data_IF_012073514214
#
_entry.id   IF_012073514214
#
_cell.length_a   1.000
_cell.length_b   1.000
_cell.length_c   1.000
_cell.angle_alpha   90.00
_cell.angle_beta   90.00
_cell.angle_gamma   90.00
#
_symmetry.space_group_name_H-M   'P 1'
#
loop_
_entity.id
_entity.type
_entity.pdbx_description
1 polymer ?
#
# COMPACT_ATOMS: atom_id res chain seq x y z
N UNK A 1 -1.16 -8.65 26.66
CA UNK A 1 -2.07 -9.06 26.47
C UNK A 1 -2.96 -10.00 25.97
N UNK A 2 -2.95 -11.19 26.10
CA UNK A 2 -3.67 -12.54 25.48
C UNK A 2 -4.66 -12.40 25.79
N UNK A 3 -5.82 -11.52 24.76
CA UNK A 3 -6.94 -11.69 25.17
C UNK A 3 -7.25 -12.10 23.67
N UNK A 4 -7.80 -13.61 24.21
CA UNK A 4 -8.78 -14.62 23.68
C UNK A 4 -10.68 -13.48 23.82
N UNK A 5 -10.77 -13.68 22.22
CA UNK A 5 -11.69 -12.02 22.08
C UNK A 5 -13.58 -13.36 22.34
N UNK A 6 -13.49 -14.75 23.22
CA UNK A 6 -13.76 -15.74 22.46
C UNK A 6 -15.04 -15.76 24.21
N UNK A 7 -14.81 -15.15 25.10
CA UNK A 7 -15.96 -14.63 25.89
C UNK A 7 -15.99 -13.80 26.98
N UNK A 8 -14.98 -13.34 27.73
CA UNK A 8 -14.64 -12.88 28.97
C UNK A 8 -14.16 -11.76 29.36
N UNK A 9 -13.60 -11.08 28.04
CA UNK A 9 -12.81 -9.75 28.77
C UNK A 9 -13.64 -8.90 27.35
N UNK A 10 -14.95 -8.06 27.96
CA UNK A 10 -15.74 -7.23 26.70
C UNK A 10 -14.52 -6.06 26.04
N UNK A 11 -13.79 -5.58 26.80
CA UNK A 11 -12.86 -4.10 26.54
C UNK A 11 -12.47 -4.04 25.23
N UNK A 12 -12.04 -5.32 24.17
CA UNK A 12 -11.46 -5.50 22.65
C UNK A 12 -12.84 -5.13 21.62
N UNK A 13 -13.85 -5.70 22.44
CA UNK A 13 -15.45 -5.98 21.71
C UNK A 13 -15.48 -4.06 21.72
N UNK A 14 -15.67 -3.37 22.69
CA UNK A 14 -15.72 -1.78 22.45
C UNK A 14 -14.84 -1.35 21.71
N UNK A 15 -13.38 -1.57 21.76
CA UNK A 15 -12.74 -0.89 21.10
C UNK A 15 -12.56 -1.23 19.28
N UNK A 16 -12.74 -2.19 19.35
CA UNK A 16 -13.56 -2.67 18.02
C UNK A 16 -14.52 -1.80 16.84
N UNK A 17 -15.96 -1.99 18.39
CA UNK A 17 -16.86 -0.96 17.57
C UNK A 17 -16.50 0.41 17.54
N UNK A 18 -15.77 1.02 18.38
CA UNK A 18 -14.99 2.31 18.31
C UNK A 18 -14.46 2.84 17.13
N UNK A 19 -13.48 1.94 16.87
CA UNK A 19 -12.51 2.36 16.16
C UNK A 19 -12.96 1.73 14.76
N UNK A 20 -14.38 0.64 14.45
CA UNK A 20 -15.04 0.28 13.37
C UNK A 20 -15.47 1.48 13.52
N UNK A 21 -16.09 2.86 13.72
CA UNK A 21 -16.87 3.73 13.70
C UNK A 21 -15.94 5.00 13.31
N UNK A 22 -14.52 4.84 13.86
CA UNK A 22 -13.78 5.79 12.94
C UNK A 22 -12.75 5.39 11.81
N UNK A 23 -13.06 4.04 11.38
CA UNK A 23 -12.43 3.69 10.07
C UNK A 23 -13.69 4.36 9.09
N UNK A 24 -14.81 3.87 9.06
CA UNK A 24 -15.90 4.33 8.12
C UNK A 24 -15.81 5.47 8.12
N UNK A 25 -15.79 6.51 9.25
CA UNK A 25 -15.60 7.89 9.54
C UNK A 25 -14.40 8.44 8.51
N UNK A 26 -13.35 7.95 8.41
CA UNK A 26 -12.45 8.18 7.75
C UNK A 26 -12.91 7.81 6.20
N UNK A 27 -13.05 7.11 5.87
CA UNK A 27 -13.44 6.50 4.84
C UNK A 27 -14.82 7.20 3.86
N UNK A 28 -15.79 7.72 4.84
CA UNK A 28 -17.12 8.49 4.04
C UNK A 28 -18.21 6.96 4.00
N UNK A 29 -17.59 5.77 4.38
CA UNK A 29 -18.98 5.33 4.84
C UNK A 29 -19.86 5.14 6.01
N UNK A 30 -20.93 4.94 5.78
CA UNK A 30 -22.17 5.47 6.76
C UNK A 30 -21.86 4.54 7.86
N UNK A 31 -22.34 5.70 9.04
CA UNK A 31 -21.91 4.75 10.91
C UNK A 31 -23.08 4.02 11.14
N UNK A 32 -23.84 4.69 11.27
CA UNK A 32 -25.74 4.17 11.23
C UNK A 32 -26.02 3.20 11.04
N UNK A 33 -26.41 2.34 11.80
CA UNK A 33 -26.65 0.84 11.11
C UNK A 33 -25.78 0.32 10.57
N UNK A 34 -24.95 0.17 10.38
CA UNK A 34 -23.32 -0.16 10.28
C UNK A 34 -22.58 -0.92 11.09
N UNK A 35 -21.91 -1.86 10.37
CA UNK A 35 -21.05 -2.50 11.05
C UNK A 35 -19.34 -2.93 10.61
N UNK A 36 -18.08 -2.87 10.86
CA UNK A 36 -17.29 -2.99 11.03
C UNK A 36 -16.50 -4.32 11.34
N UNK A 37 -16.14 -5.61 10.84
CA UNK A 37 -15.22 -6.52 11.12
C UNK A 37 -14.09 -6.66 11.18
N UNK A 38 -12.70 -6.71 11.95
CA UNK A 38 -12.06 -6.87 11.58
C UNK A 38 -11.38 -8.19 11.47
N UNK A 39 -10.37 -8.24 10.10
CA UNK A 39 -10.87 -10.13 9.86
C UNK A 39 -9.39 -10.18 9.23
N UNK A 40 -9.11 -11.71 9.43
CA UNK A 40 -7.32 -11.97 8.53
C UNK A 40 -6.49 -11.36 7.44
N UNK A 41 -6.96 -10.45 7.04
CA UNK A 41 -6.56 -9.96 6.01
C UNK A 41 -7.84 -9.40 5.25
N UNK A 42 -7.43 -9.12 3.72
CA UNK A 42 -8.36 -8.45 2.71
C UNK A 42 -9.51 -9.54 2.07
N UNK A 43 -8.80 -10.91 1.92
CA UNK A 43 -9.14 -12.02 1.28
C UNK A 43 -10.22 -12.21 2.57
N UNK A 44 -10.09 -12.51 3.58
CA UNK A 44 -10.64 -12.93 4.72
C UNK A 44 -12.45 -11.69 4.65
N UNK A 45 -12.07 -10.71 4.77
CA UNK A 45 -13.05 -9.56 4.45
C UNK A 45 -14.13 -9.81 3.14
N UNK A 46 -13.58 -9.78 2.06
CA UNK A 46 -14.12 -10.30 1.22
C UNK A 46 -14.72 -11.58 0.54
N UNK A 47 -14.30 -12.77 1.50
CA UNK A 47 -14.86 -13.86 1.50
C UNK A 47 -15.71 -14.00 2.54
N UNK A 48 -16.03 -13.02 3.53
CA UNK A 48 -16.90 -12.85 4.35
C UNK A 48 -17.70 -12.22 4.12
N UNK A 49 -18.16 -11.00 2.76
CA UNK A 49 -19.08 -10.62 2.35
C UNK A 49 -19.81 -11.03 1.29
N UNK A 50 -19.48 -11.86 0.00
CA UNK A 50 -19.28 -12.94 -0.43
C UNK A 50 -20.66 -13.89 0.19
N UNK A 51 -19.71 -14.44 1.16
CA UNK A 51 -20.46 -15.26 1.91
C UNK A 51 -22.41 -14.62 2.17
N UNK A 52 -21.86 -13.46 2.65
CA UNK A 52 -23.64 -12.80 2.87
C UNK A 52 -24.71 -12.66 1.95
N UNK A 53 -23.74 -12.07 0.74
CA UNK A 53 -24.11 -11.53 -0.71
C UNK A 53 -24.92 -12.98 -1.07
N UNK A 54 -24.20 -13.67 -0.92
CA UNK A 54 -24.95 -15.36 -1.45
C UNK A 54 -25.91 -15.96 -0.85
N UNK A 55 -25.77 -15.96 0.60
CA UNK A 55 -27.08 -16.19 1.69
C UNK A 55 -28.09 -15.26 1.15
N UNK A 56 -27.80 -13.96 1.25
CA UNK A 56 -28.83 -13.11 0.93
C UNK A 56 -29.72 -13.44 -0.31
N UNK A 57 -28.81 -13.09 -1.60
CA UNK A 57 -29.29 -13.68 -2.76
C UNK A 57 -30.18 -15.21 -2.51
N UNK A 58 -29.90 -16.01 -2.17
CA UNK A 58 -30.77 -17.15 -2.03
C UNK A 58 -31.81 -17.19 -0.82
N UNK A 59 -31.71 -16.55 -0.18
CA UNK A 59 -33.19 -16.27 0.48
C UNK A 59 -34.17 -15.17 -0.34
N UNK A 60 -33.56 -14.32 -1.22
CA UNK A 60 -34.44 -13.79 -1.95
C UNK A 60 -34.83 -14.53 -2.98
N UNK A 61 -34.67 -15.24 -3.79
CA UNK A 61 -34.48 -16.52 -4.84
C UNK A 61 -35.49 -17.47 -3.86
N UNK A 62 -35.63 -17.28 -2.31
CA UNK A 62 -37.19 -18.34 -2.07
C UNK A 62 -36.74 -20.02 -1.25
N UNK A 63 -34.90 -19.75 -0.94
CA UNK A 63 -34.87 -21.42 0.00
C UNK A 63 -33.37 -20.69 0.55
N UNK A 64 -33.18 -21.59 1.53
CA UNK A 64 -32.44 -21.53 2.38
C UNK A 64 -30.70 -22.03 1.90
N UNK A 65 -29.63 -21.21 1.73
CA UNK A 65 -28.35 -21.66 1.83
C UNK A 65 -27.47 -22.56 2.95
N UNK A 66 -27.66 -22.36 4.01
CA UNK A 66 -27.24 -22.45 4.95
C UNK A 66 -27.55 -23.89 5.31
N UNK A 67 -29.32 -24.27 4.60
CA UNK A 67 -29.54 -26.07 4.97
C UNK A 67 -29.66 -27.10 3.48
N UNK A 68 -29.84 -26.29 2.54
CA UNK A 68 -30.57 -26.88 1.44
C UNK A 68 -28.97 -26.64 1.05
N UNK A 69 -28.16 -26.15 0.86
CA UNK A 69 -26.51 -25.85 0.06
C UNK A 69 -27.04 -26.12 -1.37
N UNK A 70 -25.37 -25.85 -2.02
CA UNK A 70 -25.29 -25.92 -3.37
C UNK A 70 -26.01 -27.39 -4.31
N UNK A 71 -25.67 -28.17 -3.85
CA UNK A 71 -26.13 -29.53 -4.51
C UNK A 71 -27.43 -29.52 -4.76
N UNK A 72 -28.40 -28.38 -4.10
CA UNK A 72 -30.12 -29.01 -4.15
C UNK A 72 -30.24 -28.46 -5.48
N UNK A 73 -29.61 -28.21 -6.74
CA UNK A 73 -29.96 -28.08 -8.11
C UNK A 73 -30.71 -26.81 -8.19
N UNK A 74 -30.67 -25.49 -7.19
CA UNK A 74 -31.10 -24.25 -7.72
C UNK A 74 -30.10 -23.66 -8.79
N UNK A 75 -30.89 -22.34 -9.07
CA UNK A 75 -30.38 -21.63 -9.91
C UNK A 75 -28.81 -21.53 -9.86
N UNK A 76 -27.98 -21.48 -10.90
CA UNK A 76 -26.63 -20.99 -11.06
C UNK A 76 -26.66 -19.83 -10.42
N UNK A 77 -25.87 -19.26 -9.64
CA UNK A 77 -25.26 -18.49 -8.62
C UNK A 77 -24.12 -17.25 -9.77
N UNK A 78 -24.03 -16.20 -9.97
CA UNK A 78 -23.21 -15.45 -10.82
C UNK A 78 -22.63 -14.39 -9.95
N UNK A 79 -20.83 -14.50 -9.99
CA UNK A 79 -20.50 -13.03 -9.28
C UNK A 79 -20.16 -12.80 -10.70
N UNK A 80 -19.61 -11.11 -10.48
CA UNK A 80 -19.21 -10.30 -11.30
C UNK A 80 -17.78 -9.82 -10.73
N UNK A 81 -16.76 -9.69 -11.51
CA UNK A 81 -15.45 -8.64 -10.87
C UNK A 81 -15.15 -8.07 -11.85
N UNK A 82 -14.37 -6.67 -11.65
CA UNK A 82 -13.05 -6.52 -12.64
C UNK A 82 -12.30 -7.54 -13.02
N UNK A 83 -12.32 -7.47 -14.51
CA UNK A 83 -11.56 -8.09 -15.24
C UNK A 83 -9.82 -7.60 -14.08
N UNK A 84 -9.64 -6.59 -13.12
CA UNK A 84 -8.43 -6.34 -12.52
C UNK A 84 -8.43 -6.31 -11.16
N UNK A 85 -9.48 -7.34 -10.79
CA UNK A 85 -9.97 -7.76 -9.48
C UNK A 85 -8.82 -8.69 -8.75
N UNK A 86 -8.29 -8.19 -7.87
CA UNK A 86 -7.76 -9.45 -6.69
C UNK A 86 -8.02 -10.92 -6.95
N UNK A 87 -6.88 -11.46 -7.08
CA UNK A 87 -7.26 -13.06 -7.41
C UNK A 87 -7.68 -13.60 -6.28
N UNK A 88 -8.06 -12.77 -4.72
CA UNK A 88 -8.60 -13.39 -3.90
C UNK A 88 -9.99 -13.88 -4.13
N UNK A 89 -10.57 -13.05 -5.05
CA UNK A 89 -12.02 -13.38 -5.80
C UNK A 89 -12.47 -14.58 -6.32
N UNK A 90 -11.14 -14.90 -7.29
CA UNK A 90 -11.56 -16.15 -7.62
C UNK A 90 -11.73 -17.49 -6.47
N UNK A 91 -10.35 -16.79 -6.00
CA UNK A 91 -10.51 -18.07 -4.43
C UNK A 91 -11.76 -18.11 -3.45
N UNK A 92 -12.40 -16.83 -3.60
CA UNK A 92 -13.58 -17.03 -3.10
C UNK A 92 -14.76 -17.66 -3.52
N UNK A 93 -14.72 -17.66 -5.16
CA UNK A 93 -15.85 -17.98 -5.81
C UNK A 93 -15.38 -19.93 -5.61
N UNK A 94 -14.18 -20.13 -5.82
CA UNK A 94 -14.07 -21.05 -5.16
C UNK A 94 -14.19 -21.75 -3.79
N UNK A 95 -13.83 -20.89 -3.03
CA UNK A 95 -14.16 -21.86 -1.69
C UNK A 95 -15.93 -21.92 -1.12
N UNK A 96 -16.67 -20.55 -1.80
CA UNK A 96 -18.08 -20.29 -1.29
C UNK A 96 -18.71 -21.76 -2.80
N UNK A 97 -17.80 -22.29 -3.45
CA UNK A 97 -18.65 -24.05 -3.81
C UNK A 97 -19.58 -23.27 -5.32
N UNK A 98 -19.36 -21.80 -5.94
CA UNK A 98 -19.61 -21.19 -6.85
C UNK A 98 -18.83 -21.94 -8.29
N UNK A 99 -17.93 -21.95 -8.02
CA UNK A 99 -16.70 -22.32 -9.02
C UNK A 99 -16.52 -20.89 -10.17
N UNK A 100 -15.05 -20.94 -11.02
CA UNK A 100 -14.63 -20.13 -11.64
C UNK A 100 -15.14 -20.01 -12.69
N UNK A 101 -16.09 -20.70 -13.80
CA UNK A 101 -17.15 -21.67 -14.49
C UNK A 101 -18.00 -20.13 -14.49
N UNK A 102 -18.67 -19.59 -13.10
CA UNK A 102 -19.13 -18.77 -12.54
C UNK A 102 -18.83 -17.69 -12.31
N UNK A 103 -17.74 -17.29 -12.37
CA UNK A 103 -17.24 -15.67 -12.33
C UNK A 103 -16.52 -15.42 -13.40
N UNK A 104 -17.52 -14.13 -13.97
CA UNK A 104 -17.41 -12.95 -15.15
C UNK A 104 -16.65 -12.02 -14.57
N UNK A 105 -15.33 -12.37 -15.44
CA UNK A 105 -14.33 -11.37 -15.14
C UNK A 105 -14.56 -9.73 -15.92
N UNK A 106 -15.41 -8.84 -15.90
CA UNK A 106 -15.89 -7.95 -16.93
C UNK A 106 -14.64 -6.92 -17.32
N UNK A 107 -14.86 -6.73 -18.90
CA UNK A 107 -13.92 -5.96 -19.37
C UNK A 107 -13.74 -4.67 -18.84
N UNK A 108 -11.68 -4.51 -18.34
CA UNK A 108 -11.55 -3.00 -18.47
C UNK A 108 -10.82 -2.03 -19.46
N UNK A 109 -11.41 -0.80 -19.23
CA UNK A 109 -10.64 0.33 -20.20
C UNK A 109 -9.43 0.19 -20.32
N UNK A 110 -8.86 1.63 -21.11
CA UNK A 110 -7.43 1.52 -21.68
C UNK A 110 -6.98 2.11 -19.75
N UNK A 111 -7.44 2.31 -19.52
CA UNK A 111 -7.49 2.90 -17.54
C UNK A 111 -7.22 1.71 -16.61
N UNK A 112 -7.58 0.79 -17.18
CA UNK A 112 -7.75 -0.68 -16.02
C UNK A 112 -8.95 -0.74 -15.44
N UNK A 113 -9.75 0.16 -15.76
CA UNK A 113 -11.06 0.21 -15.03
C UNK A 113 -12.38 -0.38 -16.01
N UNK A 114 -12.97 -1.22 -15.09
CA UNK A 114 -14.39 -2.14 -15.27
C UNK A 114 -14.94 -0.93 -15.90
N UNK A 115 -15.44 -1.69 -17.26
CA UNK A 115 -16.54 -1.01 -18.45
C UNK A 115 -17.93 -1.18 -17.61
N UNK A 116 -18.62 -0.15 -17.19
CA UNK A 116 -20.23 -0.27 -16.66
C UNK A 116 -21.15 -0.92 -18.01
N UNK A 117 -21.09 -0.90 -19.39
CA UNK A 117 -21.57 -1.16 -19.87
C UNK A 117 -21.78 -3.26 -20.49
N UNK A 118 -20.29 -3.32 -20.24
CA UNK A 118 -19.83 -4.68 -20.46
C UNK A 118 -20.31 -5.96 -18.93
N UNK A 119 -20.65 -4.97 -17.63
CA UNK A 119 -20.90 -5.43 -16.70
C UNK A 119 -22.65 -5.88 -16.76
N UNK A 120 -23.50 -4.18 -17.43
CA UNK A 120 -24.58 -4.48 -17.88
C UNK A 120 -24.81 -5.97 -18.95
N UNK A 121 -24.25 -6.19 -19.68
CA UNK A 121 -24.48 -6.66 -20.93
C UNK A 121 -24.52 -7.94 -20.13
N UNK A 122 -23.07 -8.49 -19.06
CA UNK A 122 -22.98 -9.58 -18.57
C UNK A 122 -24.34 -9.88 -17.73
N UNK A 123 -25.06 -9.21 -17.01
CA UNK A 123 -25.79 -9.21 -16.07
C UNK A 123 -26.87 -9.54 -16.99
N UNK A 124 -27.68 -9.25 -17.60
CA UNK A 124 -28.80 -9.10 -18.91
C UNK A 124 -28.37 -10.56 -19.64
N UNK A 125 -27.38 -11.39 -20.04
CA UNK A 125 -27.42 -12.56 -20.74
C UNK A 125 -27.05 -13.41 -19.64
N UNK A 126 -26.91 -13.36 -18.40
CA UNK A 126 -27.17 -14.36 -17.32
C UNK A 126 -28.49 -14.52 -17.00
N UNK A 127 -29.14 -13.74 -16.46
CA UNK A 127 -30.61 -13.87 -15.99
C UNK A 127 -31.36 -13.91 -17.24
N UNK A 128 -31.00 -13.50 -18.75
CA UNK A 128 -32.29 -14.65 -19.88
C UNK A 128 -31.47 -15.78 -19.70
N UNK A 129 -30.74 -16.65 -19.69
CA UNK A 129 -30.48 -17.74 -19.52
C UNK A 129 -30.86 -18.68 -17.76
N UNK A 130 -31.74 -17.99 -16.69
CA UNK A 130 -32.29 -17.93 -15.97
C UNK A 130 -31.16 -18.37 -14.38
N UNK A 131 -30.10 -18.31 -15.03
CA UNK A 131 -29.00 -17.70 -13.66
C UNK A 131 -29.36 -16.70 -13.00
N UNK A 132 -28.65 -16.87 -11.61
CA UNK A 132 -28.87 -15.58 -10.79
C UNK A 132 -27.91 -14.90 -10.48
N UNK A 133 -27.40 -13.92 -10.83
CA UNK A 133 -26.75 -12.85 -10.41
C UNK A 133 -26.40 -12.47 -8.61
N UNK A 134 -25.74 -12.66 -7.74
CA UNK A 134 -25.56 -12.51 -6.22
C UNK A 134 -24.77 -11.32 -6.09
N UNK A 135 -23.79 -11.18 -6.48
CA UNK A 135 -22.95 -10.29 -6.19
C UNK A 135 -21.90 -9.48 -7.49
N UNK A 136 -21.71 -8.24 -7.14
CA UNK A 136 -20.58 -7.54 -8.07
C UNK A 136 -19.37 -7.07 -7.34
N UNK A 137 -18.19 -7.20 -7.36
CA UNK A 137 -16.89 -6.67 -7.02
C UNK A 137 -16.51 -5.56 -7.44
N UNK A 138 -16.19 -4.56 -7.70
CA UNK A 138 -15.46 -3.39 -7.97
C UNK A 138 -14.29 -3.20 -7.18
N UNK A 139 -13.78 -2.85 -7.88
CA UNK A 139 -12.08 -2.65 -7.45
C UNK A 139 -12.22 -1.28 -6.82
N UNK A 140 -11.75 -1.08 -5.79
CA UNK A 140 -11.43 -0.05 -5.13
C UNK A 140 -9.96 0.69 -5.25
N UNK A 141 -9.10 0.31 -6.43
CA UNK A 141 -7.90 0.53 -5.93
C UNK A 141 -7.10 -1.19 -6.40
N UNK A 142 -7.14 -0.93 -7.76
CA UNK A 142 -6.27 -2.52 -8.09
C UNK A 142 -4.63 -2.49 -7.63
N UNK A 143 -4.44 -3.57 -7.74
CA UNK A 143 -3.22 -4.55 -6.71
C UNK A 143 -1.73 -3.78 -7.97
N UNK A 144 -2.23 -4.00 -9.37
CA UNK A 144 -1.02 -3.62 -10.32
C UNK A 144 -1.04 -2.12 -11.08
N UNK A 145 -2.34 -1.34 -11.30
CA UNK A 145 -2.64 -0.25 -11.60
C UNK A 145 -3.22 0.86 -10.85
N UNK A 146 -3.16 0.37 -9.32
CA UNK A 146 -3.97 1.65 -9.04
C UNK A 146 -5.64 1.76 -9.43
N UNK A 147 -5.96 1.28 -10.68
CA UNK A 147 -7.36 2.04 -11.00
C UNK A 147 -8.57 2.10 -10.22
N UNK A 148 -9.19 2.38 -10.01
CA UNK A 148 -10.50 2.88 -9.16
C UNK A 148 -11.26 2.49 -10.46
N UNK A 149 -12.31 1.54 -10.42
CA UNK A 149 -13.77 1.36 -10.98
C UNK A 149 -14.39 2.37 -10.67
N UNK A 150 -15.65 3.02 -12.57
CA UNK A 150 -16.38 4.18 -11.78
C UNK A 150 -17.59 3.33 -10.92
N UNK A 151 -17.20 3.63 -9.44
CA UNK A 151 -17.88 3.20 -8.77
C UNK A 151 -19.44 3.75 -8.50
N UNK A 152 -19.73 4.80 -9.31
CA UNK A 152 -20.84 5.62 -9.24
C UNK A 152 -22.35 5.01 -10.08
N UNK A 153 -21.38 4.69 -11.25
CA UNK A 153 -22.08 3.93 -12.13
C UNK A 153 -22.76 2.25 -12.15
N UNK A 154 -21.50 1.92 -11.55
CA UNK A 154 -21.64 0.30 -11.08
C UNK A 154 -22.50 0.19 -10.24
N UNK A 155 -22.60 0.74 -8.86
CA UNK A 155 -24.26 1.10 -7.80
C UNK A 155 -25.50 1.55 -8.51
N UNK A 156 -24.97 2.38 -9.88
CA UNK A 156 -26.56 2.49 -10.11
C UNK A 156 -27.36 1.41 -11.11
N UNK A 157 -26.01 0.27 -11.55
CA UNK A 157 -26.62 -1.14 -11.93
C UNK A 157 -26.68 -1.79 -11.14
N UNK A 158 -25.96 -2.33 -9.99
CA UNK A 158 -26.35 -2.76 -9.04
C UNK A 158 -27.58 -2.71 -8.44
N UNK A 159 -28.47 -1.55 -8.14
CA UNK A 159 -29.45 -0.67 -7.59
C UNK A 159 -30.78 -1.73 -8.69
N UNK A 160 -30.29 -1.38 -9.92
CA UNK A 160 -30.85 -1.68 -11.09
C UNK A 160 -31.57 -2.57 -10.83
N UNK A 161 -30.51 -3.58 -11.45
CA UNK A 161 -31.01 -5.26 -10.58
C UNK A 161 -30.46 -5.88 -9.77
N UNK A 162 -30.90 -5.15 -8.32
CA UNK A 162 -30.91 -5.46 -7.22
C UNK A 162 -29.94 -6.68 -6.45
N UNK A 163 -28.83 -6.72 -7.31
CA UNK A 163 -27.62 -7.57 -6.88
C UNK A 163 -27.22 -6.97 -5.44
N UNK A 164 -26.26 -7.33 -5.35
CA UNK A 164 -25.15 -6.70 -3.82
C UNK A 164 -23.71 -6.24 -4.84
N UNK A 165 -23.28 -4.79 -4.34
CA UNK A 165 -22.38 -4.41 -4.23
C UNK A 165 -21.38 -4.31 -3.35
N UNK A 166 -20.21 -4.83 -3.50
CA UNK A 166 -18.93 -5.20 -2.94
C UNK A 166 -18.23 -4.38 -3.12
N UNK A 167 -17.24 -3.28 -2.61
CA UNK A 167 -15.90 -2.64 -3.13
C UNK A 167 -14.76 -3.55 -2.73
N UNK A 168 -13.99 -3.92 -3.35
CA UNK A 168 -12.68 -4.35 -2.92
C UNK A 168 -11.69 -3.17 -2.81
N UNK A 169 -11.39 -2.15 -1.57
CA UNK A 169 -10.81 -1.13 -1.58
C UNK A 169 -9.90 -1.66 -0.91
N UNK A 170 -9.65 -3.16 -0.61
CA UNK A 170 -8.54 -3.79 0.13
C UNK A 170 -6.93 -2.41 0.69
N UNK A 171 -6.57 -1.98 -0.76
CA UNK A 171 -5.65 -0.66 -0.76
C UNK A 171 -6.13 0.50 -1.28
N UNK A 172 -7.00 0.94 -2.15
CA UNK A 172 -7.46 1.92 -1.91
C UNK A 172 -8.40 2.91 -1.63
N UNK A 173 -9.19 1.88 -0.27
CA UNK A 173 -10.18 2.60 0.35
C UNK A 173 -9.71 3.98 1.03
N UNK A 174 -8.43 4.34 1.37
CA UNK A 174 -8.13 5.57 2.11
C UNK A 174 -7.96 6.31 1.51
N UNK A 175 -8.02 6.09 0.25
CA UNK A 175 -7.89 7.20 -0.92
C UNK A 175 -9.05 8.31 -0.83
N UNK A 176 -10.12 7.70 -0.03
CA UNK A 176 -10.99 9.13 0.27
C UNK A 176 -11.09 9.98 1.16
N UNK A 177 -9.62 10.04 1.97
CA UNK A 177 -9.05 10.78 2.38
C UNK A 177 -8.33 11.82 1.43
N UNK A 178 -7.93 11.48 0.61
CA UNK A 178 -7.49 12.51 -0.25
C UNK A 178 -8.15 13.11 -0.86
N UNK A 179 -8.38 14.44 -1.11
CA UNK A 179 -9.43 16.02 -2.26
C UNK A 179 -9.30 14.57 -3.72
N UNK A 180 -8.07 14.68 -4.34
CA UNK A 180 -7.89 13.94 -5.26
C UNK A 180 -8.57 12.88 -5.73
N UNK A 181 -8.69 12.22 -5.11
CA UNK A 181 -9.84 10.84 -5.15
C UNK A 181 -11.30 10.35 -4.19
N UNK A 182 -11.24 11.57 -3.28
CA UNK A 182 -12.78 11.44 -2.80
C UNK A 182 -14.02 11.49 -3.61
N UNK A 183 -13.92 12.41 -4.55
CA UNK A 183 -14.92 12.62 -5.93
C UNK A 183 -15.21 10.55 -6.21
N UNK A 184 -14.05 9.94 -6.77
CA UNK A 184 -14.49 9.08 -7.33
C UNK A 184 -14.89 7.63 -6.13
N UNK A 185 -14.66 8.50 -4.92
CA UNK A 185 -14.76 7.39 -4.03
C UNK A 185 -16.00 7.14 -3.14
N UNK A 186 -17.02 8.99 -3.54
CA UNK A 186 -18.10 9.21 -2.82
C UNK A 186 -19.41 7.73 -3.03
N UNK A 187 -19.03 7.08 -3.88
CA UNK A 187 -19.96 5.95 -3.65
C UNK A 187 -20.14 4.75 -2.84
N UNK A 188 -19.44 4.71 -1.85
CA UNK A 188 -19.02 4.25 -0.76
C UNK A 188 -20.01 4.30 0.48
N UNK A 189 -20.97 5.39 0.32
CA UNK A 189 -21.59 5.75 0.81
C UNK A 189 -23.08 4.96 0.51
N UNK A 190 -23.49 4.45 -0.40
CA UNK A 190 -24.20 3.35 -1.00
C UNK A 190 -23.54 2.32 -1.83
N UNK A 191 -22.52 1.49 -1.32
CA UNK A 191 -22.47 0.04 -1.74
C UNK A 191 -22.82 -0.34 -0.44
N UNK A 192 -22.85 -2.18 -0.93
CA UNK A 192 -22.98 -3.06 0.62
C UNK A 192 -22.30 -3.53 1.66
N UNK A 193 -20.84 -3.07 0.73
CA UNK A 193 -20.03 -3.60 1.61
C UNK A 193 -18.86 -3.38 1.23
N UNK A 194 -17.97 -2.82 1.89
CA UNK A 194 -16.53 -2.49 1.40
C UNK A 194 -15.42 -3.22 2.00
N UNK A 195 -14.07 -3.71 1.30
CA UNK A 195 -13.12 -4.47 2.17
C UNK A 195 -11.76 -3.38 2.11
N UNK A 196 -10.91 -3.19 3.24
CA UNK A 196 -10.20 -1.75 3.36
C UNK A 196 -9.01 -3.01 4.62
N UNK A 197 -7.77 -2.57 4.20
CA UNK A 197 -7.25 -2.97 4.97
C UNK A 197 -5.77 -1.99 5.52
N UNK A 198 -6.42 -2.10 6.92
CA UNK A 198 -5.02 -1.08 7.60
C UNK A 198 -4.02 -1.99 7.83
N UNK A 199 -3.55 -2.86 7.31
CA UNK A 199 -2.07 -3.28 7.28
C UNK A 199 -1.26 -2.57 6.43
N UNK A 200 -2.16 -1.69 4.99
CA UNK A 200 -1.38 -1.57 4.06
C UNK A 200 -1.02 0.02 4.58
N UNK A 201 -1.59 1.55 4.02
CA UNK A 201 -1.07 2.17 4.34
C UNK A 201 -1.12 3.03 5.42
N UNK A 202 -1.81 2.22 6.62
CA UNK A 202 -1.69 2.84 7.97
C UNK A 202 -0.94 1.95 8.71
N UNK A 203 0.50 1.48 8.07
CA UNK A 203 0.92 0.13 7.93
C UNK A 203 1.58 -0.07 9.58
N UNK A 204 -0.08 -0.61 9.85
CA UNK A 204 -0.42 -1.87 10.60
C UNK A 204 0.60 -2.78 10.79
N UNK A 205 0.78 -4.05 11.65
CA UNK A 205 1.76 -4.89 11.28
C UNK A 205 0.82 -6.14 11.05
N UNK A 206 1.01 -6.80 9.87
CA UNK A 206 -0.01 -7.73 9.50
C UNK A 206 0.04 -8.77 10.60
N UNK A 207 -1.18 -9.37 10.49
CA UNK A 207 -2.24 -9.01 9.25
C UNK A 207 -3.23 -7.90 9.51
N UNK A 208 -4.45 -7.27 9.29
CA UNK A 208 -5.35 -6.73 9.48
C UNK A 208 -6.27 -6.37 8.04
N UNK A 209 -7.23 -7.18 8.21
CA UNK A 209 -8.59 -6.61 7.20
C UNK A 209 -9.63 -6.02 7.98
N UNK A 210 -9.57 -5.31 7.22
CA UNK A 210 -11.53 -5.01 7.42
C UNK A 210 -12.62 -4.84 6.52
N UNK A 211 -13.85 -5.43 7.00
CA UNK A 211 -15.04 -5.73 6.14
C UNK A 211 -16.10 -4.16 6.90
N UNK A 212 -16.51 -3.33 6.17
CA UNK A 212 -17.78 -2.28 6.49
C UNK A 212 -19.09 -2.86 5.70
N UNK A 213 -19.89 -2.63 6.41
CA UNK A 213 -20.94 -3.50 6.09
C UNK A 213 -22.64 -2.68 6.28
N UNK A 214 -23.49 -1.94 5.90
CA UNK A 214 -24.49 -1.82 5.81
C UNK A 214 -25.66 -2.50 6.42
N UNK A 215 -25.06 -4.17 6.57
CA UNK A 215 -26.61 -5.03 6.51
C UNK A 215 -26.02 -5.87 7.69
N UNK A 216 -25.87 -5.54 8.53
CA UNK A 216 -25.33 -6.41 10.10
C UNK A 216 -25.67 -7.65 10.46
N UNK A 217 -27.00 -7.48 10.23
CA UNK A 217 -28.53 -8.62 10.21
C UNK A 217 -28.38 -9.38 9.48
N UNK A 218 -27.52 -9.08 8.30
CA UNK A 218 -27.71 -10.30 6.81
C UNK A 218 -26.23 -10.82 6.79
N UNK A 219 -25.16 -10.50 7.62
CA UNK A 219 -24.19 -10.82 8.11
C UNK A 219 -24.31 -12.09 9.26
N UNK A 220 -25.63 -11.33 10.68
CA UNK A 220 -25.73 -12.51 11.41
C UNK A 220 -26.06 -13.72 11.05
N UNK A 221 -27.30 -13.39 10.11
CA UNK A 221 -28.03 -14.57 9.40
C UNK A 221 -27.28 -15.45 8.55
N UNK A 222 -26.58 -15.36 7.94
CA UNK A 222 -25.45 -15.94 7.62
C UNK A 222 -24.21 -16.93 8.30
N UNK A 223 -23.98 -16.69 9.07
CA UNK A 223 -22.76 -16.43 10.20
C UNK A 223 -23.62 -17.36 11.30
N UNK A 224 -24.27 -16.35 12.16
CA UNK A 224 -24.47 -16.84 13.41
C UNK A 224 -25.08 -18.19 13.90
N UNK A 225 -24.30 -18.93 14.47
CA UNK A 225 -24.27 -20.08 15.07
C UNK A 225 -23.98 -20.16 16.87
N UNK A 226 -24.87 -20.56 17.39
CA UNK A 226 -24.57 -20.27 18.94
C UNK A 226 -24.15 -21.72 19.41
N UNK A 227 -23.45 -22.22 19.86
CA UNK A 227 -23.03 -23.78 20.53
C UNK A 227 -23.71 -23.60 22.22
N UNK A 228 -23.78 -24.26 22.86
CA UNK A 228 -24.43 -24.63 24.02
C UNK A 228 -23.21 -23.96 25.00
N UNK A 229 -22.10 -24.35 24.77
CA UNK A 229 -21.38 -23.90 25.93
C UNK A 229 -20.79 -22.70 25.75
N UNK A 230 -21.13 -21.74 24.91
CA UNK A 230 -21.89 -20.07 24.46
C UNK A 230 -22.55 -19.55 25.36
N UNK A 231 -23.72 -20.11 25.74
CA UNK A 231 -24.70 -20.06 26.30
C UNK A 231 -24.62 -19.16 27.59
N UNK A 232 -23.67 -19.67 28.34
CA UNK A 232 -23.40 -19.36 29.74
C UNK A 232 -23.07 -17.72 29.55
N UNK A 233 -22.34 -17.39 28.50
CA UNK A 233 -21.48 -16.21 28.30
C UNK A 233 -22.44 -15.19 27.76
N UNK A 234 -23.44 -15.13 27.43
CA UNK A 234 -24.30 -14.33 27.14
C UNK A 234 -24.55 -12.79 27.71
N UNK A 235 -23.32 -11.88 26.96
CA UNK A 235 -23.56 -10.25 27.33
C UNK A 235 -24.17 -10.25 26.38
N UNK A 236 -25.02 -8.74 26.39
CA UNK A 236 -25.63 -7.66 25.89
C UNK A 236 -24.70 -6.82 24.69
N UNK A 237 -23.27 -7.49 24.69
CA UNK A 237 -22.35 -7.25 23.99
C UNK A 237 -22.50 -7.75 22.72
N UNK A 238 -22.00 -6.92 21.52
CA UNK A 238 -22.44 -7.36 20.00
C UNK A 238 -21.32 -8.38 19.66
N UNK A 239 -21.69 -9.61 19.51
CA UNK A 239 -20.34 -10.67 19.59
C UNK A 239 -19.74 -10.49 18.23
N UNK A 240 -18.55 -10.15 17.99
CA UNK A 240 -18.20 -10.42 16.15
C UNK A 240 -18.03 -11.74 15.92
N UNK A 241 -18.10 -12.55 16.17
CA UNK A 241 -18.26 -13.65 15.75
C UNK A 241 -19.07 -14.37 15.22
N UNK A 242 -20.65 -13.42 15.76
CA UNK A 242 -22.03 -14.51 15.02
C UNK A 242 -22.28 -13.59 13.46
N UNK A 243 -21.49 -12.67 13.06
CA UNK A 243 -21.06 -11.80 12.03
C UNK A 243 -19.81 -12.75 10.93
N UNK A 244 -19.07 -13.31 11.31
CA UNK A 244 -18.05 -14.30 10.44
C UNK A 244 -17.98 -15.55 11.07
N UNK A 245 -16.84 -16.18 10.12
CA UNK A 245 -16.69 -17.63 10.40
C UNK A 245 -16.06 -17.95 11.42
N UNK A 246 -14.90 -16.79 11.80
CA UNK A 246 -13.68 -17.42 12.62
C UNK A 246 -14.72 -16.73 14.11
N UNK A 247 -14.48 -18.48 15.13
CA UNK A 247 -14.84 -18.04 16.60
C UNK A 247 -13.70 -17.51 17.03
N UNK A 248 -12.64 -18.19 17.01
CA UNK A 248 -11.19 -17.76 17.83
C UNK A 248 -10.23 -16.40 16.77
N UNK A 249 -10.17 -15.41 17.69
CA UNK A 249 -9.34 -14.32 16.43
C UNK A 249 -9.00 -13.31 17.36
N UNK A 250 -7.64 -12.84 16.52
CA UNK A 250 -6.66 -12.09 17.20
C UNK A 250 -6.93 -10.18 17.46
N UNK A 251 -6.66 -9.97 18.58
CA UNK A 251 -7.06 -8.30 18.88
C UNK A 251 -6.24 -7.64 17.94
N UNK A 252 -7.14 -7.27 16.94
CA UNK A 252 -6.56 -6.94 15.68
C UNK A 252 -7.00 -5.50 15.83
N UNK A 253 -7.92 -5.29 16.90
CA UNK A 253 -8.19 -3.75 17.11
C UNK A 253 -7.17 -3.01 18.30
N UNK A 254 -6.05 -3.23 18.69
CA UNK A 254 -5.45 -2.34 19.08
C UNK A 254 -4.43 -1.85 18.35
N UNK A 255 -3.94 -2.82 17.62
CA UNK A 255 -3.47 -1.88 16.60
C UNK A 255 -3.14 -1.34 15.81
N UNK A 256 -4.38 -1.42 15.14
CA UNK A 256 -5.03 -0.03 14.37
C UNK A 256 -5.61 1.18 15.23
N UNK A 257 -5.57 1.14 16.75
CA UNK A 257 -6.25 1.97 17.28
C UNK A 257 -5.04 2.72 17.51
N UNK A 258 -4.17 1.98 17.93
CA UNK A 258 -2.85 2.35 18.37
C UNK A 258 -1.79 3.28 17.13
N UNK A 259 -1.86 3.02 15.85
CA UNK A 259 -1.85 3.26 14.80
C UNK A 259 -2.55 4.72 14.79
N UNK A 260 -3.87 4.75 14.57
CA UNK A 260 -4.93 5.73 14.49
C UNK A 260 -4.64 7.06 15.66
N UNK A 261 -4.95 6.20 16.67
CA UNK A 261 -4.32 7.32 18.18
C UNK A 261 -3.69 8.24 17.92
N UNK A 262 -1.93 7.23 17.53
CA UNK A 262 -1.03 8.02 17.22
C UNK A 262 -0.97 9.23 16.06
N UNK A 263 -1.40 8.73 14.88
CA UNK A 263 -1.56 9.75 13.72
C UNK A 263 -2.35 10.53 13.78
N UNK A 264 -3.65 10.62 14.48
CA UNK A 264 -4.62 11.57 14.05
C UNK A 264 -4.99 11.32 13.03
N UNK A 265 -6.63 12.16 12.57
CA UNK A 265 -7.51 11.87 11.25
C UNK A 265 -6.74 12.78 10.61
N UNK A 266 -5.59 14.10 10.81
CA UNK A 266 -5.00 14.65 9.85
C UNK A 266 -3.62 14.14 9.13
N UNK A 267 -2.84 13.22 10.53
CA UNK A 267 -1.63 12.55 10.22
C UNK A 267 -1.99 10.87 8.93
N UNK A 268 -3.18 10.70 9.28
CA UNK A 268 -3.68 9.68 8.55
C UNK A 268 -3.85 10.12 7.09
N UNK A 269 -4.57 11.27 6.96
CA UNK A 269 -4.86 11.56 5.91
C UNK A 269 -3.67 12.42 5.01
N UNK A 270 -2.62 12.54 5.87
CA UNK A 270 -1.23 13.44 5.04
C UNK A 270 -0.45 12.06 4.76
N UNK A 271 -0.51 10.99 5.51
CA UNK A 271 0.15 9.90 4.94
C UNK A 271 -0.27 9.71 3.93
N UNK A 272 -0.97 9.37 3.78
CA UNK A 272 -1.98 8.71 2.36
C UNK A 272 -1.79 9.71 1.34
N UNK A 273 -2.35 11.33 1.53
CA UNK A 273 -2.13 12.46 0.55
C UNK A 273 -0.48 12.19 0.04
N UNK A 274 0.31 11.97 0.91
CA UNK A 274 2.03 12.38 0.40
C UNK A 274 2.24 10.78 -0.77
N UNK A 275 1.59 9.90 -0.35
CA UNK A 275 2.03 8.38 -1.30
C UNK A 275 1.46 8.58 -2.47
N UNK A 276 0.22 9.34 -2.40
CA UNK A 276 -0.50 9.96 -3.97
C UNK A 276 0.36 10.84 -4.65
N UNK A 277 0.64 11.69 -3.78
CA UNK A 277 1.68 12.40 -4.44
C UNK A 277 2.30 12.74 -4.58
N UNK A 278 3.49 11.27 -4.46
CA UNK A 278 4.58 10.86 -4.66
C UNK A 278 4.62 9.87 -5.56
N UNK A 279 3.28 9.61 -5.88
CA UNK A 279 3.49 8.53 -7.40
C UNK A 279 3.22 9.43 -8.73
N UNK A 280 2.03 10.29 -8.68
CA UNK A 280 2.43 12.06 -9.50
C UNK A 280 3.60 12.06 -9.71
N UNK A 281 4.31 12.70 -8.62
CA UNK A 281 5.56 12.90 -8.96
C UNK A 281 6.41 12.25 -9.54
N UNK A 282 6.82 10.81 -9.51
CA UNK A 282 7.09 9.66 -10.05
C UNK A 282 6.57 9.43 -11.51
N UNK A 283 5.74 9.80 -11.64
CA UNK A 283 4.95 9.91 -13.24
C UNK A 283 5.74 10.56 -14.21
N UNK A 284 5.76 11.69 -13.49
CA UNK A 284 5.89 13.22 -14.09
C UNK A 284 7.72 12.76 -14.80
N UNK A 285 8.76 12.49 -13.37
CA UNK A 285 9.98 12.00 -13.38
C UNK A 285 10.17 10.85 -14.84
N UNK A 286 9.10 10.35 -14.96
CA UNK A 286 9.76 8.92 -15.80
C UNK A 286 9.19 9.71 -16.94
N UNK A 287 7.97 10.74 -17.36
CA UNK A 287 7.96 11.07 -18.30
C UNK A 287 8.99 12.01 -18.99
N UNK A 288 9.41 12.45 -17.92
CA UNK A 288 10.54 13.65 -18.23
C UNK A 288 11.80 12.73 -18.58
N UNK A 289 12.28 11.48 -18.15
CA UNK A 289 13.28 10.48 -18.54
C UNK A 289 13.19 9.78 -19.92
N UNK A 290 14.64 10.44 -20.73
CA UNK A 290 14.84 9.90 -21.89
C UNK A 290 14.93 8.27 -22.16
N UNK A 291 15.28 7.38 -21.00
CA UNK A 291 15.39 6.03 -20.74
C UNK A 291 14.02 5.51 -20.08
N UNK A 292 13.38 5.73 -19.89
CA UNK A 292 12.05 5.17 -18.98
C UNK A 292 10.72 5.23 -19.81
N UNK A 293 10.22 4.34 -19.70
CA UNK A 293 8.84 4.12 -20.51
C UNK A 293 7.61 4.21 -19.18
N UNK A 294 6.35 4.95 -19.30
CA UNK A 294 5.21 4.41 -18.36
C UNK A 294 4.67 3.63 -19.36
N UNK A 295 3.94 2.86 -18.50
CA UNK A 295 3.57 1.80 -19.28
C UNK A 295 1.76 2.24 -18.39
N UNK A 296 1.16 2.51 -17.50
CA UNK A 296 0.25 3.04 -17.40
C UNK A 296 -0.40 4.30 -16.49
N UNK A 297 -1.10 5.39 -16.94
CA UNK A 297 -0.84 6.31 -15.67
C UNK A 297 -0.87 6.07 -14.21
N UNK A 298 0.11 7.08 -13.56
CA UNK A 298 -0.33 6.64 -12.26
C UNK A 298 -1.48 6.95 -11.43
N UNK A 299 -1.90 6.17 -10.54
CA UNK A 299 -2.96 5.93 -9.71
C UNK A 299 -3.02 5.14 -8.41
N UNK A 300 -3.81 6.44 -7.56
CA UNK A 300 -3.28 6.12 -5.73
C UNK A 300 -1.57 6.50 -6.24
N UNK A 301 -1.08 5.27 -5.31
CA UNK A 301 0.32 5.08 -4.95
C UNK A 301 0.99 4.33 -5.74
N UNK A 302 0.62 4.12 -6.90
CA UNK A 302 0.98 2.92 -7.89
C UNK A 302 1.04 3.68 -8.98
N UNK A 303 2.99 3.30 -9.80
CA UNK A 303 3.46 3.82 -10.72
C UNK A 303 4.20 2.64 -11.60
N UNK A 304 3.43 2.55 -12.80
CA UNK A 304 3.95 1.46 -13.63
C UNK A 304 5.06 1.86 -14.68
N UNK A 305 6.19 1.69 -14.84
CA UNK A 305 7.00 2.00 -15.54
C UNK A 305 8.13 0.78 -15.89
N UNK A 306 8.45 0.76 -17.17
CA UNK A 306 10.10 0.06 -17.20
C UNK A 306 11.24 0.75 -17.80
N UNK A 307 12.30 0.35 -17.49
CA UNK A 307 13.30 0.75 -18.52
C UNK A 307 13.37 0.12 -19.85
N UNK A 308 13.94 1.45 -20.65
CA UNK A 308 13.87 1.49 -21.72
C UNK A 308 15.22 2.32 -22.74
N UNK A 309 16.38 1.71 -22.42
CA UNK A 309 17.45 2.14 -23.09
C UNK A 309 17.68 2.72 -24.06
N UNK A 310 17.63 4.47 -24.12
CA UNK A 310 17.67 5.34 -25.10
C UNK A 310 18.59 4.91 -26.43
N UNK A 311 18.51 5.66 -27.41
CA UNK A 311 18.66 4.80 -28.51
C UNK A 311 18.87 3.32 -29.10
N UNK A 312 18.44 2.82 -28.25
CA UNK A 312 18.42 1.16 -28.58
C UNK A 312 16.80 0.81 -29.24
N UNK A 313 16.83 0.15 -30.36
CA UNK A 313 15.82 -0.47 -30.94
C UNK A 313 15.48 -1.87 -30.13
N UNK A 314 14.68 -2.15 -29.30
CA UNK A 314 14.42 -3.87 -28.34
C UNK A 314 12.82 -3.55 -28.73
N UNK A 315 13.13 -5.01 -29.08
CA UNK A 315 10.92 -5.62 -29.19
C UNK A 315 10.09 -5.52 -27.39
N UNK A 316 9.26 -5.71 -27.11
CA UNK A 316 8.57 -5.59 -25.82
C UNK A 316 9.16 -6.71 -25.22
N UNK A 317 9.02 -7.99 -25.52
CA UNK A 317 10.27 -9.46 -25.68
C UNK A 317 11.37 -8.81 -24.83
N UNK A 318 12.54 -8.28 -25.25
CA UNK A 318 13.92 -8.10 -24.72
C UNK A 318 13.73 -6.80 -23.77
N UNK A 319 12.95 -6.36 -24.24
CA UNK A 319 12.49 -4.92 -22.94
C UNK A 319 12.09 -5.36 -21.80
N UNK A 320 11.46 -6.75 -21.96
CA UNK A 320 10.38 -7.37 -20.31
C UNK A 320 11.66 -8.50 -19.90
N UNK A 321 12.42 -8.74 -20.54
CA UNK A 321 13.43 -9.82 -19.95
C UNK A 321 14.97 -8.97 -20.06
N UNK A 322 14.87 -7.76 -19.95
CA UNK A 322 16.15 -6.81 -19.16
C UNK A 322 15.51 -6.05 -18.47
N UNK A 323 14.33 -6.01 -18.17
CA UNK A 323 13.75 -5.59 -16.49
C UNK A 323 13.54 -6.46 -15.64
N UNK A 324 13.26 -7.78 -16.23
CA UNK A 324 13.45 -9.17 -15.43
C UNK A 324 14.79 -8.94 -14.79
N UNK A 325 15.78 -8.85 -15.49
CA UNK A 325 17.16 -9.02 -15.11
C UNK A 325 17.41 -7.89 -14.84
N UNK A 326 16.84 -6.63 -14.45
CA UNK A 326 17.08 -5.35 -13.55
C UNK A 326 16.58 -5.87 -12.08
N UNK A 327 14.84 -6.24 -12.24
CA UNK A 327 14.71 -6.64 -10.96
C UNK A 327 15.04 -8.40 -10.37
N UNK A 328 15.83 -8.98 -10.84
CA UNK A 328 16.95 -9.91 -10.62
C UNK A 328 17.77 -9.58 -9.44
N UNK A 329 18.55 -8.88 -10.57
CA UNK A 329 19.82 -8.09 -9.66
C UNK A 329 19.41 -7.05 -8.42
N UNK A 330 18.73 -6.15 -8.56
CA UNK A 330 17.97 -5.57 -7.52
C UNK A 330 17.62 -6.33 -6.24
N UNK A 331 16.97 -7.98 -6.31
CA UNK A 331 16.55 -8.51 -4.87
C UNK A 331 17.98 -9.30 -4.75
N UNK A 332 19.04 -9.79 -5.68
CA UNK A 332 20.43 -10.04 -5.18
C UNK A 332 21.28 -8.51 -4.15
N UNK A 333 20.94 -7.54 -4.93
CA UNK A 333 21.38 -6.84 -3.71
C UNK A 333 21.08 -6.73 -2.58
N UNK A 334 19.45 -6.62 -2.54
CA UNK A 334 19.16 -6.69 -1.22
C UNK A 334 19.31 -7.96 -0.19
N UNK A 335 19.25 -9.53 -0.83
CA UNK A 335 19.87 -10.10 -0.09
C UNK A 335 21.25 -9.92 0.37
N UNK A 336 22.27 -9.83 -0.20
CA UNK A 336 23.48 -9.59 -0.17
C UNK A 336 23.95 -8.78 0.74
N UNK A 337 23.24 -7.24 0.47
CA UNK A 337 23.48 -6.38 1.44
C UNK A 337 22.78 -6.68 2.46
N UNK A 338 21.38 -7.62 3.06
CA UNK A 338 20.97 -7.60 4.42
C UNK A 338 21.80 -8.79 4.95
N UNK A 339 21.99 -9.97 4.22
CA UNK A 339 22.59 -11.03 4.84
C UNK A 339 24.26 -11.09 5.33
N UNK A 340 24.97 -10.68 4.52
CA UNK A 340 26.31 -10.65 4.27
C UNK A 340 27.27 -9.51 4.71
N UNK A 341 26.18 -8.63 4.94
CA UNK A 341 26.88 -7.13 5.34
C UNK A 341 25.50 -6.24 5.94
N UNK A 342 25.85 -7.13 7.74
CA UNK A 342 24.14 -6.73 8.10
C UNK A 342 24.86 -4.84 8.48
N UNK A 343 25.63 -4.54 8.45
CA UNK A 343 26.16 -3.27 8.72
C UNK A 343 25.66 -2.02 8.28
N UNK A 344 24.78 -2.41 6.71
CA UNK A 344 24.06 -1.88 5.41
C UNK A 344 22.74 -1.48 6.77
N UNK A 345 22.58 -2.33 7.24
CA UNK A 345 20.99 -1.97 8.03
C UNK A 345 21.26 -0.95 8.96
N UNK A 346 22.35 -0.38 9.92
CA UNK A 346 23.31 0.66 10.25
C UNK A 346 22.76 1.90 9.97
N UNK A 347 23.08 1.38 8.18
CA UNK A 347 23.57 3.12 7.57
C UNK A 347 21.90 3.29 6.85
N UNK A 348 20.91 2.11 6.60
CA UNK A 348 19.86 2.52 6.30
C UNK A 348 18.51 3.36 7.47
N UNK A 349 19.46 3.45 7.99
CA UNK A 349 18.52 4.15 9.08
C UNK A 349 18.48 5.63 8.56
N UNK A 350 19.13 6.36 8.18
CA UNK A 350 19.54 7.79 7.62
C UNK A 350 18.76 7.86 6.06
N UNK A 351 17.23 8.71 6.72
CA UNK A 351 16.71 8.73 4.92
C UNK A 351 18.12 9.36 4.08
N UNK A 352 17.85 8.78 2.85
CA UNK A 352 18.00 8.79 1.42
C UNK A 352 19.08 7.63 1.28
N UNK A 353 19.35 6.80 2.30
CA UNK A 353 20.17 5.52 2.23
C UNK A 353 19.33 4.33 2.01
N UNK A 354 19.37 3.99 0.39
CA UNK A 354 18.66 2.67 -0.16
C UNK A 354 19.94 1.34 0.32
N UNK A 355 19.62 0.39 0.07
CA UNK A 355 20.37 -1.11 -0.02
C UNK A 355 21.72 -0.85 -1.13
N UNK A 356 21.92 -0.59 -2.38
CA UNK A 356 22.58 -0.06 -3.40
C UNK A 356 23.60 0.88 -2.41
N UNK A 357 23.00 2.04 -2.20
CA UNK A 357 23.81 3.18 -1.10
C UNK A 357 24.30 2.48 -0.31
N UNK A 358 23.93 1.58 0.94
CA UNK A 358 24.50 0.89 1.83
C UNK A 358 25.35 0.07 1.44
N UNK A 359 25.13 -0.71 0.82
CA UNK A 359 26.26 -1.78 -0.12
C UNK A 359 27.69 -1.33 -0.48
N UNK A 360 27.28 -0.37 -1.32
CA UNK A 360 28.57 0.31 -1.98
C UNK A 360 29.39 1.11 -1.12
N UNK A 361 28.59 2.09 -0.04
CA UNK A 361 29.63 2.95 0.96
C UNK A 361 30.64 1.53 1.50
N UNK A 362 29.78 0.47 2.10
CA UNK A 362 30.17 -0.57 2.89
C UNK A 362 31.31 -1.19 2.13
N UNK A 363 31.39 -1.87 0.65
CA UNK A 363 32.35 -2.22 0.05
C UNK A 363 33.70 -1.12 -0.46
N UNK A 364 33.12 -0.20 -0.57
CA UNK A 364 34.24 0.89 -1.03
C UNK A 364 35.29 0.77 0.47
N UNK A 365 34.63 1.44 1.38
CA UNK A 365 35.57 2.12 2.30
C UNK A 365 36.13 0.35 3.12
N UNK A 366 35.17 -0.58 3.33
CA UNK A 366 35.76 -2.24 3.63
C UNK A 366 35.89 -2.03 5.47
N UNK A 367 36.54 -1.01 5.92
CA UNK A 367 36.64 -1.23 7.10
C UNK A 367 36.82 0.17 7.62
N UNK A 368 35.44 0.00 8.66
CA UNK A 368 35.41 1.54 9.79
C UNK A 368 36.42 1.87 10.08
N UNK A 369 37.53 1.06 10.73
CA UNK A 369 38.48 1.71 11.08
C UNK A 369 39.81 2.18 10.41
N UNK A 370 39.85 1.84 8.93
CA UNK A 370 40.30 2.33 8.32
C UNK A 370 40.65 3.98 8.18
N UNK A 371 39.82 4.95 8.70
CA UNK A 371 40.09 6.15 8.72
C UNK A 371 39.75 6.53 10.36
N UNK A 372 41.08 6.97 11.12
CA UNK A 372 41.44 7.47 12.63
C UNK A 372 40.20 8.34 12.77
N UNK A 373 40.06 9.47 11.67
CA UNK A 373 39.09 10.50 11.67
C UNK A 373 37.58 10.64 10.80
N UNK A 374 36.46 10.17 11.12
CA UNK A 374 35.18 10.44 10.16
C UNK A 374 35.47 11.14 8.98
N UNK A 375 35.64 12.26 9.51
CA UNK A 375 35.74 13.83 8.74
C UNK A 375 37.16 13.57 7.24
N UNK A 376 38.11 13.12 7.48
CA UNK A 376 38.67 11.99 6.47
C UNK A 376 38.17 12.06 5.48
N UNK A 377 37.33 10.71 5.52
CA UNK A 377 36.31 10.20 4.38
C UNK A 377 35.39 11.31 3.49
N UNK A 378 35.47 12.13 3.71
CA UNK A 378 35.36 13.84 2.63
C UNK A 378 36.50 13.72 1.75
N UNK A 379 38.20 13.97 2.51
CA UNK A 379 38.89 13.58 1.15
C UNK A 379 38.75 12.38 0.52
N UNK A 380 39.16 11.40 0.56
CA UNK A 380 39.11 10.27 0.00
C UNK A 380 37.74 9.69 -1.17
N UNK A 381 36.29 10.12 -1.10
CA UNK A 381 35.94 10.27 -1.86
C UNK A 381 35.63 11.32 -2.47
N UNK A 382 36.78 11.89 -2.84
CA UNK A 382 36.56 13.00 -3.43
C UNK A 382 35.84 14.60 -3.09
N UNK A 383 34.88 14.78 -2.12
CA UNK A 383 34.33 15.56 -1.92
C UNK A 383 34.31 16.98 -1.31
N UNK A 384 35.80 17.44 -0.80
CA UNK A 384 36.56 18.13 -0.83
C UNK A 384 36.97 19.17 -1.51
N UNK A 385 36.83 20.16 -1.92
CA UNK A 385 37.39 20.96 -3.02
C UNK A 385 39.46 21.24 -3.01
N UNK A 386 39.85 20.99 -4.07
CA UNK A 386 40.99 21.13 -4.66
C UNK A 386 41.34 22.55 -4.01
N UNK A 387 42.91 22.80 -3.76
CA UNK A 387 43.48 24.38 -3.06
C UNK A 387 44.82 23.81 -4.01
N UNK A 388 44.94 24.90 -4.71
CA UNK A 388 46.05 25.45 -5.86
C UNK A 388 46.92 26.02 -4.59
N UNK A 389 48.08 25.88 -4.10
CA UNK A 389 48.73 26.64 -3.30
C UNK A 389 50.33 26.91 -4.43
N UNK A 390 50.22 27.71 -4.84
CA UNK A 390 51.57 28.91 -5.26
C UNK A 390 52.72 29.76 -4.87
N UNK A 391 51.99 29.67 -3.57
CA UNK A 391 53.09 30.53 -2.82
C UNK A 391 52.81 32.12 -2.27
N UNK A 392 51.54 32.60 -3.69
CA UNK A 392 51.65 33.85 -4.23
C UNK A 392 50.18 33.70 -3.75
N UNK A 393 49.09 32.86 -4.19
CA UNK A 393 47.69 32.79 -3.71
C UNK A 393 47.22 31.79 -3.56
N UNK A 394 46.56 31.01 -2.39
CA UNK A 394 45.61 29.93 -2.37
C UNK A 394 44.40 29.58 -2.63
N UNK A 395 44.23 30.12 -3.92
CA UNK A 395 42.30 30.06 -4.32
C UNK A 395 42.10 28.13 -3.89
N UNK A 396 40.49 28.37 -4.04
CA UNK A 396 39.59 27.52 -3.81
C UNK A 396 39.58 26.79 -4.96
N UNK A 397 39.75 25.28 -5.46
CA UNK A 397 39.19 25.00 -7.31
C UNK A 397 38.07 24.13 -6.63
N UNK A 398 37.33 23.40 -7.48
CA UNK A 398 36.33 22.56 -7.61
C UNK A 398 36.90 20.99 -7.05
N UNK A 399 35.51 20.37 -6.83
CA UNK A 399 36.21 19.28 -5.95
C UNK A 399 37.17 18.55 -6.07
N UNK A 400 37.67 17.33 -6.08
CA UNK A 400 38.68 16.96 -5.91
C UNK A 400 38.54 16.06 -7.11
N UNK A 401 37.28 14.81 -7.00
CA UNK A 401 36.79 14.00 -8.35
C UNK A 401 37.58 12.72 -7.52
N UNK A 402 38.57 12.64 -6.69
CA UNK A 402 39.25 11.62 -6.10
C UNK A 402 38.34 10.17 -5.59
N UNK A 403 38.88 9.26 -5.19
CA UNK A 403 38.45 8.12 -5.07
C UNK A 403 36.80 7.44 -6.00
N UNK A 404 36.44 6.52 -5.21
CA UNK A 404 35.28 5.59 -6.32
C UNK A 404 34.08 6.91 -6.54
N UNK A 405 33.63 6.31 -8.01
CA UNK A 405 33.21 7.42 -8.78
C UNK A 405 31.84 7.32 -8.18
N UNK A 406 31.43 6.15 -8.57
CA UNK A 406 30.11 5.52 -8.10
C UNK A 406 29.52 6.10 -6.71
N UNK A 407 30.66 5.50 -5.23
CA UNK A 407 29.97 6.05 -4.53
C UNK A 407 29.91 7.43 -3.99
N UNK A 408 30.80 8.18 -4.56
CA UNK A 408 30.35 9.87 -4.71
C UNK A 408 29.05 10.20 -5.68
N UNK A 409 28.97 9.56 -6.59
CA UNK A 409 27.11 9.95 -7.41
C UNK A 409 26.03 9.01 -6.18
N UNK A 410 26.50 8.02 -5.51
CA UNK A 410 25.00 7.75 -4.97
C UNK A 410 24.97 8.71 -3.79
N UNK A 411 25.50 9.40 -3.13
CA UNK A 411 26.01 10.02 -1.87
C UNK A 411 25.61 11.41 -2.33
N UNK A 412 25.44 11.83 -3.43
CA UNK A 412 25.42 13.28 -4.12
C UNK A 412 23.99 13.22 -4.22
N UNK A 413 23.22 12.35 -5.24
CA UNK A 413 21.51 11.18 -5.31
C UNK A 413 21.09 11.36 -3.97
N UNK A 414 21.67 11.09 -2.70
CA UNK A 414 21.14 11.12 -1.50
C UNK A 414 20.84 12.07 -1.02
N UNK A 415 21.99 13.27 -1.22
CA UNK A 415 21.63 14.12 -1.03
C UNK A 415 20.56 15.68 -1.26
N UNK A 416 20.60 14.97 -2.82
CA UNK A 416 19.42 15.79 -3.51
C UNK A 416 18.23 15.26 -3.08
N UNK A 417 18.14 14.46 -2.76
CA UNK A 417 17.29 13.49 -1.96
C UNK A 417 16.44 14.16 -0.85
N UNK A 418 18.17 14.12 0.42
CA UNK A 418 17.52 15.06 1.48
C UNK A 418 17.07 16.12 1.31
N UNK A 419 17.64 17.01 0.40
CA UNK A 419 17.52 18.77 0.40
C UNK A 419 15.99 19.00 -0.24
N UNK A 420 15.18 17.39 -0.55
CA UNK A 420 14.16 17.86 -1.70
C UNK A 420 12.93 17.52 -0.46
N UNK A 421 12.98 15.80 -1.04
CA UNK A 421 11.50 14.92 -0.46
C UNK A 421 11.85 14.54 1.03
N UNK A 422 13.28 14.37 1.63
CA UNK A 422 13.64 13.89 2.75
C UNK A 422 12.80 14.57 3.83
N UNK A 423 12.82 13.48 5.28
CA UNK A 423 12.62 14.53 6.27
C UNK A 423 13.27 15.66 6.52
N UNK A 424 12.51 16.52 7.68
CA UNK A 424 13.34 17.32 8.43
C UNK A 424 14.64 16.66 9.12
N UNK A 425 15.42 17.44 9.14
CA UNK A 425 16.74 16.52 10.09
C UNK A 425 17.92 17.97 9.73
N UNK A 426 19.23 17.86 10.58
CA UNK A 426 20.22 18.64 10.36
C UNK A 426 20.85 18.82 9.35
N UNK A 427 20.95 17.41 8.39
CA UNK A 427 21.67 17.43 7.15
C UNK A 427 20.84 18.42 6.18
N UNK A 428 19.68 18.59 5.67
CA UNK A 428 18.74 18.99 5.47
C UNK A 428 18.79 21.04 5.70
N UNK A 429 18.16 20.88 6.69
CA UNK A 429 18.54 22.06 7.63
C UNK A 429 19.69 22.89 7.25
N UNK A 430 21.09 22.24 7.45
CA UNK A 430 22.20 22.50 6.91
C UNK A 430 22.40 22.99 5.43
N UNK A 431 21.98 22.13 4.34
CA UNK A 431 22.23 22.26 3.02
C UNK A 431 20.70 23.66 2.70
N UNK A 432 20.01 23.46 3.13
CA UNK A 432 18.48 24.67 3.06
C UNK A 432 19.36 26.15 4.04
N UNK A 433 20.12 26.22 4.77
CA UNK A 433 21.06 27.72 5.30
C UNK A 433 22.35 27.54 4.09
N UNK A 434 23.18 26.58 3.34
CA UNK A 434 23.50 27.20 2.12
C UNK A 434 23.15 27.63 0.85
N UNK A 435 21.86 27.13 0.60
CA UNK A 435 21.29 27.56 -0.40
C UNK A 435 20.41 29.00 0.13
N UNK A 436 20.26 29.28 1.04
CA UNK A 436 19.70 30.57 1.36
C UNK A 436 21.01 32.09 1.14
N UNK A 437 21.83 31.02 1.02
CA UNK A 437 23.03 32.16 0.78
C UNK A 437 23.70 32.89 -0.30
N UNK A 438 23.45 32.26 -1.73
CA UNK A 438 23.61 32.24 -2.83
C UNK A 438 23.18 31.88 -4.43
N UNK A 439 23.67 32.45 -5.24
CA UNK A 439 23.28 32.54 -6.24
C UNK A 439 23.02 31.20 -7.34
N UNK A 440 23.10 31.23 -8.57
CA UNK A 440 22.25 29.99 -9.73
C UNK A 440 22.73 28.70 -8.95
N UNK A 441 24.13 28.62 -8.73
CA UNK A 441 24.48 27.30 -8.09
C UNK A 441 24.44 26.79 -6.79
N UNK A 442 23.43 27.28 -6.05
CA UNK A 442 23.61 27.17 -4.47
C UNK A 442 23.21 25.94 -4.59
N UNK A 443 21.94 25.48 -4.89
CA UNK A 443 21.61 23.90 -4.77
C UNK A 443 22.30 22.75 -5.18
N UNK A 444 23.22 22.89 -6.20
CA UNK A 444 24.71 22.13 -6.20
C UNK A 444 25.71 22.22 -5.34
N UNK A 445 26.35 23.41 -5.13
CA UNK A 445 27.12 23.60 -4.06
C UNK A 445 26.47 22.76 -2.86
N UNK A 446 25.44 23.07 -2.24
CA UNK A 446 24.44 22.56 -1.06
C UNK A 446 24.50 20.97 -1.35
N UNK A 447 23.97 20.43 -1.95
CA UNK A 447 24.29 19.18 -2.89
C UNK A 447 25.45 18.39 -2.24
N UNK A 448 26.50 19.14 -2.73
CA UNK A 448 28.18 18.47 -2.22
C UNK A 448 28.29 18.35 -0.96
N UNK A 449 28.14 19.39 -0.33
CA UNK A 449 28.22 19.93 1.26
C UNK A 449 27.79 18.67 2.14
N UNK A 450 26.67 18.78 1.63
CA UNK A 450 25.66 17.64 2.12
C UNK A 450 26.11 16.38 1.87
N UNK A 451 26.45 16.37 0.71
CA UNK A 451 26.83 14.93 0.42
C UNK A 451 28.42 14.34 1.58
N UNK A 452 29.15 15.47 1.68
CA UNK A 452 30.19 15.49 2.28
C UNK A 452 29.77 14.94 3.95
N UNK A 453 28.76 15.41 4.65
CA UNK A 453 28.45 15.35 5.77
C UNK A 453 27.67 14.53 5.88
N UNK A 454 27.00 14.16 5.27
CA UNK A 454 26.51 12.56 5.15
C UNK A 454 26.82 11.50 5.28
N UNK A 455 28.32 11.71 4.82
CA UNK A 455 29.31 10.35 4.21
C UNK A 455 30.04 10.38 5.24
N UNK A 456 30.44 11.30 6.47
CA UNK A 456 30.83 11.14 7.79
C UNK A 456 29.84 10.99 8.31
N UNK A 457 28.53 11.01 8.59
CA UNK A 457 27.59 10.61 9.31
C UNK A 457 27.61 9.14 9.22
N UNK A 458 27.53 8.71 8.16
CA UNK A 458 27.41 7.29 7.92
C UNK A 458 28.42 6.52 8.14
N UNK A 459 29.55 7.01 8.14
CA UNK A 459 30.98 6.59 8.84
C UNK A 459 30.87 6.53 10.21
N UNK A 460 30.34 7.24 10.65
CA UNK A 460 30.02 7.67 12.54
C UNK A 460 29.52 7.02 13.12
N UNK A 461 27.76 6.45 12.47
CA UNK A 461 27.05 5.26 12.71
C UNK A 461 27.95 3.92 12.43
N UNK A 462 28.62 3.86 10.94
CA UNK A 462 28.85 2.49 11.29
C UNK A 462 30.13 2.29 12.41
N UNK A 463 31.37 3.15 12.40
CA UNK A 463 32.05 2.89 13.88
C UNK A 463 31.60 2.93 14.89
N UNK A 464 30.46 3.83 15.57
CA UNK A 464 29.57 4.03 16.79
C UNK A 464 28.37 2.39 17.13
N UNK A 465 27.18 2.29 15.86
CA UNK A 465 26.60 1.53 16.30
C UNK A 465 25.67 2.02 16.81
N UNK A 466 25.85 4.06 17.10
CA UNK A 466 24.45 4.15 17.04
C UNK A 466 23.25 4.27 16.59
N UNK A 467 22.03 4.56 16.79
CA UNK A 467 20.88 4.68 16.97
C UNK A 467 20.65 6.37 15.61
N UNK A 468 20.57 6.58 14.69
CA UNK A 468 20.41 7.71 13.85
C UNK A 468 19.51 8.11 14.51
N UNK A 469 19.34 9.48 15.41
CA UNK A 469 18.54 10.55 15.30
C UNK A 469 18.62 11.82 14.32
N UNK A 470 17.67 12.01 13.53
CA UNK A 470 17.44 13.39 12.35
C UNK A 470 17.90 14.96 13.09
N UNK A 471 17.54 14.76 14.39
CA UNK A 471 17.64 16.36 14.86
C UNK A 471 18.28 15.84 16.06
N UNK A 472 19.51 16.61 16.04
CA UNK A 472 20.33 16.68 17.21
C UNK A 472 20.98 17.83 17.97
#
# INVERSE_FOLDING_TARGET
MDCGLDGYDHSAIFLMKSLGRWIMELVGFPTEGSLCILLSGGSAATLNALTTARHRAAARDGWNMRTEGLQSGRKKLVLYSSAEGHSSIQKCAEQLGIGTDNLRAIEADESFRMKPAALRAAIEADLKVGHLPFAIVACGGATNTGAIDPLDEIADIAEQFGIWLHVDGAFGAWAALDPAYRKQLRAFARVDSITLNPHKWLQVPIDCGALLTRHPEAHRAAYSLTPDYLEAGHSEAPWPYEHMFQLTYGNRALKVWAAIARLGRNGVAELVTRCNALATLLERRVREAPDLELLSPASLSVVNFRYRPEGRALDDAALDALNEQISALEREIETVSGSHYPHTMLLRQVAGVGSLTAFAYVLTIEDPKRFARSRSLGSSLGLRRKLRDSGEARPELGITKAGDRELRRLLIQSAHYILSLGPDSDLKRFGLRLMARGGAAARQRAAVAVARKFAVLLHRLWVTAEIYEPLR
#
